data_IF_390726007866
#
_entry.id   IF_390726007866
#
_cell.length_a   1.000
_cell.length_b   1.000
_cell.length_c   1.000
_cell.angle_alpha   90.00
_cell.angle_beta   90.00
_cell.angle_gamma   90.00
#
_symmetry.space_group_name_H-M   'P 1'
#
loop_
_entity.id
_entity.type
_entity.pdbx_description
1 polymer ?
#
# COMPACT_ATOMS: atom_id res chain seq x y z
N UNK A 1 -13.88 10.82 36.12
CA UNK A 1 -13.39 12.00 35.94
C UNK A 1 -14.71 12.90 36.27
N UNK A 2 -16.72 12.90 35.59
CA UNK A 2 -17.63 13.19 36.36
C UNK A 2 -17.86 13.63 37.59
N UNK A 3 -17.75 12.73 38.31
CA UNK A 3 -18.00 12.77 39.81
C UNK A 3 -16.73 14.59 40.50
N UNK A 4 -15.37 14.37 40.13
CA UNK A 4 -14.50 15.73 40.21
C UNK A 4 -14.80 16.95 39.85
N UNK A 5 -15.32 17.02 38.45
CA UNK A 5 -15.85 17.82 38.01
C UNK A 5 -17.18 18.57 38.16
N UNK A 6 -18.14 17.82 39.67
CA UNK A 6 -19.07 18.15 39.97
C UNK A 6 -18.74 18.40 41.48
N UNK A 7 -17.50 17.95 41.78
CA UNK A 7 -17.46 18.10 43.31
C UNK A 7 -16.84 19.65 43.01
N UNK A 8 -16.16 19.98 42.09
CA UNK A 8 -15.77 21.48 41.73
C UNK A 8 -16.75 22.54 41.80
N UNK A 9 -18.07 22.25 41.69
CA UNK A 9 -18.84 23.36 41.58
C UNK A 9 -18.84 23.91 43.19
N UNK A 10 -18.87 22.94 44.03
CA UNK A 10 -18.51 23.29 45.45
C UNK A 10 -17.28 23.88 45.57
N UNK A 11 -16.29 23.51 44.86
CA UNK A 11 -15.17 24.04 45.53
C UNK A 11 -14.90 24.77 44.68
N UNK A 12 -14.59 26.33 44.93
CA UNK A 12 -13.99 27.93 43.83
C UNK A 12 -12.58 27.65 43.48
N UNK A 13 -12.09 26.54 43.05
CA UNK A 13 -10.66 26.33 42.68
C UNK A 13 -10.20 25.74 41.48
N UNK A 14 -8.80 25.92 40.91
CA UNK A 14 -8.27 25.71 39.60
C UNK A 14 -8.17 23.76 39.76
N UNK A 15 -7.89 23.70 40.75
CA UNK A 15 -7.28 22.53 40.70
C UNK A 15 -7.63 21.03 40.52
N UNK A 16 -8.96 20.54 40.96
CA UNK A 16 -9.91 19.53 40.38
C UNK A 16 -9.93 19.64 39.13
N UNK A 17 -10.73 20.66 38.31
CA UNK A 17 -10.58 20.31 36.63
C UNK A 17 -9.51 19.92 36.59
N UNK A 18 -8.28 20.51 36.71
CA UNK A 18 -6.93 20.13 35.89
C UNK A 18 -6.61 19.11 36.29
N UNK A 19 -6.67 18.16 37.66
CA UNK A 19 -6.35 17.01 37.82
C UNK A 19 -7.48 16.07 37.03
N UNK A 20 -8.95 16.32 36.56
CA UNK A 20 -9.61 15.48 35.99
C UNK A 20 -9.59 15.48 34.49
N UNK A 21 -9.14 16.24 34.08
CA UNK A 21 -7.93 16.90 32.65
C UNK A 21 -7.18 15.48 32.53
N UNK A 22 -5.83 16.14 33.34
CA UNK A 22 -5.04 15.37 33.73
C UNK A 22 -5.08 14.08 33.29
N UNK A 23 -6.09 13.41 34.59
CA UNK A 23 -6.48 11.98 34.75
C UNK A 23 -6.97 11.09 33.76
N UNK A 24 -8.00 12.27 32.87
CA UNK A 24 -8.75 11.53 31.45
C UNK A 24 -7.32 11.79 30.57
N UNK A 25 -6.59 12.31 30.53
CA UNK A 25 -5.43 12.33 29.29
C UNK A 25 -4.44 11.09 29.31
N UNK A 26 -4.22 11.30 30.81
CA UNK A 26 -3.60 10.12 30.90
C UNK A 26 -3.67 8.43 30.65
N UNK A 27 -5.46 8.49 31.62
CA UNK A 27 -6.18 7.17 30.89
C UNK A 27 -6.36 7.08 29.28
N UNK A 28 -6.74 8.06 28.77
CA UNK A 28 -6.49 7.88 27.25
C UNK A 28 -5.31 7.59 26.75
N UNK A 29 -4.24 7.93 26.58
CA UNK A 29 -2.64 7.36 26.17
C UNK A 29 -2.40 5.61 27.10
N UNK A 30 -2.79 5.47 27.92
CA UNK A 30 -3.03 4.11 28.36
C UNK A 30 -3.70 3.27 27.69
N UNK A 31 -5.27 3.54 27.73
CA UNK A 31 -6.15 2.69 27.11
C UNK A 31 -5.89 2.85 25.84
N UNK A 32 -5.32 4.03 24.86
CA UNK A 32 -5.17 4.21 23.89
C UNK A 32 -4.55 3.54 22.63
N UNK A 33 -3.36 4.01 23.29
CA UNK A 33 -1.77 3.23 22.55
C UNK A 33 -0.99 2.28 23.71
N UNK A 34 -0.88 2.39 24.90
CA UNK A 34 0.16 1.72 25.62
C UNK A 34 -0.35 0.28 25.66
N UNK A 35 -1.57 0.08 26.05
CA UNK A 35 -2.15 -1.24 25.73
C UNK A 35 -2.06 -2.11 24.56
N UNK A 36 -2.81 -0.87 23.79
CA UNK A 36 -3.06 -1.76 22.10
C UNK A 36 -1.53 -2.30 21.45
N UNK A 37 -0.66 -1.04 21.95
CA UNK A 37 0.59 -1.19 21.41
C UNK A 37 1.44 -2.54 21.71
N UNK A 38 1.14 -2.72 23.01
CA UNK A 38 1.76 -4.14 23.93
C UNK A 38 1.40 -5.19 23.73
N UNK A 39 -0.14 -5.17 23.11
CA UNK A 39 -0.90 -6.10 22.63
C UNK A 39 -0.25 -6.45 21.10
N UNK A 40 -0.31 -5.27 20.52
CA UNK A 40 0.31 -5.86 19.36
C UNK A 40 1.51 -6.25 19.04
N UNK A 41 2.71 -5.84 19.99
CA UNK A 41 3.86 -5.94 19.61
C UNK A 41 4.36 -7.85 20.52
N UNK A 42 3.45 -7.94 21.37
CA UNK A 42 3.75 -9.40 22.34
C UNK A 42 2.66 -10.35 21.52
N UNK A 43 1.58 -10.43 21.23
CA UNK A 43 0.56 -11.02 20.90
C UNK A 43 0.29 -11.58 19.34
N UNK A 44 0.21 -10.13 18.86
CA UNK A 44 -0.25 -10.01 17.78
C UNK A 44 1.16 -10.21 16.34
N UNK A 45 1.72 -9.75 17.04
CA UNK A 45 3.40 -9.56 15.75
C UNK A 45 3.62 -10.53 15.84
N UNK A 46 3.38 -11.30 16.36
CA UNK A 46 4.40 -13.14 16.57
C UNK A 46 3.63 -14.35 15.32
N UNK A 47 1.87 -13.96 15.66
CA UNK A 47 1.24 -14.73 14.79
C UNK A 47 0.25 -13.76 14.09
N UNK A 48 0.79 -12.84 13.34
CA UNK A 48 -0.06 -11.68 12.65
C UNK A 48 -0.94 -12.38 11.85
N UNK A 49 -0.78 -12.82 10.77
CA UNK A 49 -1.55 -13.87 10.17
C UNK A 49 -2.66 -14.09 10.42
N UNK A 50 -2.88 -15.28 11.61
CA UNK A 50 -3.97 -15.88 12.21
C UNK A 50 -4.63 -14.73 13.02
N UNK A 51 -4.05 -14.20 13.87
CA UNK A 51 -4.88 -13.04 14.72
C UNK A 51 -5.16 -12.28 13.95
N UNK A 52 -5.05 -11.95 12.66
CA UNK A 52 -5.66 -10.68 12.03
C UNK A 52 -6.49 -11.23 10.56
N UNK A 53 -6.16 -11.78 10.08
CA UNK A 53 -7.37 -12.61 9.33
C UNK A 53 -8.78 -12.57 9.20
N UNK A 54 -9.14 -12.58 10.87
CA UNK A 54 -11.01 -12.68 10.97
C UNK A 54 -11.21 -11.62 10.76
N UNK A 55 -10.22 -9.98 11.00
CA UNK A 55 -10.65 -8.66 10.93
C UNK A 55 -10.34 -8.33 9.70
N UNK A 56 -9.63 -9.03 8.95
CA UNK A 56 -9.53 -8.25 7.81
C UNK A 56 -10.65 -8.94 7.05
N UNK A 57 -11.22 -10.44 6.80
CA UNK A 57 -11.97 -10.50 6.63
C UNK A 57 -13.57 -10.21 6.30
N UNK A 58 -13.37 -9.62 7.90
CA UNK A 58 -14.94 -8.87 8.25
C UNK A 58 -14.62 -7.31 7.79
N UNK A 59 -13.45 -6.82 7.64
CA UNK A 59 -12.82 -5.27 6.69
C UNK A 59 -13.74 -5.48 5.57
N UNK A 60 -12.95 -6.45 4.57
CA UNK A 60 -13.53 -6.80 3.58
C UNK A 60 -14.35 -6.42 3.25
N UNK A 61 -15.03 -7.84 4.19
CA UNK A 61 -17.04 -7.75 3.79
C UNK A 61 -17.78 -6.27 4.42
N UNK A 62 -17.43 -5.63 5.04
CA UNK A 62 -18.08 -4.69 5.65
C UNK A 62 -17.67 -3.47 4.25
N UNK A 63 -16.67 -3.51 3.30
CA UNK A 63 -16.11 -2.55 2.34
C UNK A 63 -17.01 -3.13 1.06
N UNK A 64 -16.72 -3.98 1.06
CA UNK A 64 -17.43 -4.64 -0.15
C UNK A 64 -19.26 -4.23 -0.31
N UNK A 65 -19.76 -4.88 1.12
CA UNK A 65 -20.81 -4.48 1.21
C UNK A 65 -21.14 -3.02 1.19
N UNK A 66 -20.35 -1.72 1.81
CA UNK A 66 -20.78 -0.49 1.83
C UNK A 66 -20.35 -0.03 0.34
N UNK A 67 -19.40 -0.22 -0.90
CA UNK A 67 -19.65 -0.37 -2.15
C UNK A 67 -20.74 -1.13 -3.18
N UNK A 68 -21.43 -1.87 -2.44
CA UNK A 68 -22.48 -3.09 -3.33
C UNK A 68 -21.17 -3.80 -4.21
N UNK A 69 -20.60 -4.10 -4.19
CA UNK A 69 -19.82 -4.92 -4.67
C UNK A 69 -19.43 -6.55 -4.02
N UNK A 70 -20.37 -6.69 -3.15
CA UNK A 70 -20.18 -7.95 -2.73
C UNK A 70 -21.02 -8.86 -3.16
N UNK A 71 -22.03 -8.35 -3.96
CA UNK A 71 -22.08 -9.39 -5.45
C UNK A 71 -21.11 -9.95 -5.91
N UNK A 72 -21.26 -11.62 -5.87
CA UNK A 72 -20.62 -12.39 -6.55
C UNK A 72 -19.70 -11.74 -7.93
N UNK A 73 -18.64 -12.32 -7.36
CA UNK A 73 -18.00 -12.46 -8.41
C UNK A 73 -18.45 -12.83 -10.18
N UNK A 74 -19.18 -12.38 -10.72
CA UNK A 74 -19.38 -12.36 -11.88
C UNK A 74 -18.21 -13.14 -12.86
N UNK A 75 -17.88 -14.20 -12.80
CA UNK A 75 -17.03 -14.65 -13.97
C UNK A 75 -16.76 -13.31 -15.56
N UNK A 76 -15.77 -12.43 -15.26
CA UNK A 76 -15.21 -11.89 -16.20
C UNK A 76 -15.66 -13.07 -17.32
N UNK A 77 -16.59 -13.14 -18.01
CA UNK A 77 -16.65 -14.35 -19.33
C UNK A 77 -16.03 -13.80 -20.15
N UNK A 78 -15.03 -14.17 -20.00
CA UNK A 78 -14.19 -13.44 -21.04
C UNK A 78 -15.05 -13.80 -22.84
N UNK A 79 -15.43 -13.27 -23.56
CA UNK A 79 -16.43 -13.65 -24.63
C UNK A 79 -15.69 -14.71 -25.01
N UNK A 80 -16.32 -16.12 -24.87
CA UNK A 80 -15.80 -17.52 -24.99
C UNK A 80 -15.85 -17.80 -26.89
N UNK A 81 -16.33 -16.88 -27.55
CA UNK A 81 -16.47 -16.74 -29.17
C UNK A 81 -15.68 -15.87 -29.61
N UNK A 82 -14.47 -15.42 -29.45
CA UNK A 82 -13.67 -14.88 -30.50
C UNK A 82 -13.54 -15.46 -31.71
N UNK A 83 -14.13 -14.99 -32.48
CA UNK A 83 -13.64 -15.52 -34.15
C UNK A 83 -12.34 -15.40 -34.93
N UNK A 84 -11.93 -16.11 -35.58
CA UNK A 84 -10.57 -15.42 -36.16
C UNK A 84 -11.23 -14.06 -36.87
N UNK A 85 -12.22 -13.84 -37.67
CA UNK A 85 -12.25 -12.46 -37.95
C UNK A 85 -12.66 -11.64 -37.55
N UNK A 86 -12.65 -11.82 -36.38
CA UNK A 86 -12.44 -10.45 -35.33
C UNK A 86 -11.27 -10.29 -34.43
N UNK A 87 -10.85 -11.09 -34.55
CA UNK A 87 -9.42 -11.14 -34.34
C UNK A 87 -8.24 -10.43 -35.73
N UNK A 88 -8.79 -10.69 -36.88
CA UNK A 88 -8.04 -10.01 -38.17
C UNK A 88 -8.92 -8.49 -38.02
N UNK A 89 -9.61 -8.59 -37.61
CA UNK A 89 -10.42 -7.18 -37.90
C UNK A 89 -10.14 -6.21 -36.62
N UNK A 90 -9.27 -6.97 -35.54
CA UNK A 90 -8.95 -6.28 -34.10
C UNK A 90 -7.40 -6.33 -34.21
N UNK A 91 -6.38 -6.48 -35.30
CA UNK A 91 -5.22 -6.39 -35.35
C UNK A 91 -4.26 -5.71 -34.66
N UNK A 92 -4.75 -4.43 -34.84
CA UNK A 92 -4.07 -3.21 -33.98
C UNK A 92 -3.80 -3.85 -32.42
N UNK A 93 -5.22 -3.92 -32.06
CA UNK A 93 -5.11 -4.11 -30.51
C UNK A 93 -4.56 -5.67 -30.14
N UNK A 94 -4.96 -6.73 -31.04
CA UNK A 94 -4.27 -8.20 -30.21
C UNK A 94 -2.58 -7.86 -30.55
N UNK A 95 -1.86 -6.98 -31.34
CA UNK A 95 -0.88 -7.20 -31.45
C UNK A 95 -0.34 -6.03 -30.48
N UNK A 96 -0.98 -5.72 -29.60
CA UNK A 96 -0.47 -4.73 -28.38
C UNK A 96 -0.90 -5.07 -27.21
N UNK A 97 -1.59 -6.37 -27.01
CA UNK A 97 -1.53 -7.03 -25.83
C UNK A 97 -0.61 -7.14 -25.00
N UNK A 98 -0.65 -6.31 -23.65
CA UNK A 98 0.34 -6.24 -22.63
C UNK A 98 0.20 -7.99 -21.91
N UNK A 99 1.17 -8.65 -22.61
CA UNK A 99 1.44 -9.74 -21.73
C UNK A 99 1.72 -9.78 -20.43
N UNK A 100 2.69 -8.95 -19.76
CA UNK A 100 3.52 -8.92 -19.00
C UNK A 100 2.84 -7.90 -17.82
N UNK A 101 2.78 -8.20 -16.52
CA UNK A 101 2.63 -7.29 -15.48
C UNK A 101 3.14 -6.42 -14.75
N UNK A 102 3.51 -4.95 -15.03
CA UNK A 102 4.59 -3.86 -14.52
C UNK A 102 5.22 -4.31 -13.41
N UNK A 103 4.52 -4.64 -12.12
CA UNK A 103 4.72 -4.73 -10.82
C UNK A 103 5.66 -6.49 -10.86
N UNK A 104 5.74 -7.48 -11.78
CA UNK A 104 6.51 -8.39 -11.79
C UNK A 104 7.52 -8.34 -12.25
N UNK A 105 7.61 -7.35 -13.71
CA UNK A 105 8.84 -6.31 -14.59
C UNK A 105 9.58 -5.81 -13.56
N UNK A 106 9.05 -5.41 -12.68
CA UNK A 106 10.01 -4.40 -11.77
C UNK A 106 10.73 -5.07 -10.89
N UNK A 107 9.80 -5.96 -10.31
CA UNK A 107 11.14 -7.03 -9.49
C UNK A 107 11.76 -8.07 -10.65
N UNK A 108 11.80 -8.03 -11.30
CA UNK A 108 12.59 -9.28 -12.61
C UNK A 108 13.85 -8.09 -12.69
N UNK A 109 13.40 -6.79 -13.55
CA UNK A 109 14.47 -6.17 -13.51
C UNK A 109 15.17 -5.54 -12.26
N UNK A 110 15.02 -4.99 -11.07
CA UNK A 110 15.76 -5.21 -9.66
C UNK A 110 16.42 -6.28 -9.63
N UNK A 111 16.17 -7.75 -10.40
CA UNK A 111 16.80 -9.27 -9.92
C UNK A 111 17.81 -9.34 -10.79
N UNK A 112 18.33 -8.92 -12.23
CA UNK A 112 18.36 -9.58 -13.14
C UNK A 112 19.46 -8.36 -13.61
N UNK A 113 18.95 -6.73 -13.43
CA UNK A 113 19.59 -5.68 -14.49
C UNK A 113 19.93 -4.84 -13.29
N UNK A 114 20.23 -4.89 -11.57
CA UNK A 114 20.41 -4.31 -10.97
C UNK A 114 22.02 -3.95 -10.94
N UNK A 115 22.71 -5.05 -11.34
CA UNK A 115 24.20 -5.37 -11.59
C UNK A 115 24.93 -4.51 -9.94
N UNK A 116 24.71 -3.37 -9.64
CA UNK A 116 25.41 -3.13 -8.08
C UNK A 116 24.55 -2.42 -7.17
N UNK A 117 24.21 -2.41 -5.87
CA UNK A 117 23.74 -2.03 -4.82
C UNK A 117 23.30 -0.58 -5.26
N UNK A 118 24.04 0.34 -5.90
CA UNK A 118 23.24 1.49 -5.96
C UNK A 118 22.19 1.36 -7.18
N UNK A 119 21.74 0.79 -8.21
CA UNK A 119 21.03 0.63 -9.22
C UNK A 119 19.42 -0.03 -8.66
N UNK A 120 18.77 0.93 -9.34
CA UNK A 120 17.30 0.88 -8.51
C UNK A 120 16.58 1.10 -9.93
N UNK A 121 15.33 0.51 -9.72
CA UNK A 121 14.06 0.72 -10.60
C UNK A 121 13.31 0.55 -10.05
N UNK A 122 12.23 1.89 -9.97
CA UNK A 122 11.55 2.31 -9.27
C UNK A 122 9.98 2.19 -9.64
N UNK A 123 9.89 1.76 -11.24
CA UNK A 123 8.80 1.46 -12.04
C UNK A 123 9.00 1.12 -13.28
N UNK A 124 7.96 0.87 -13.89
CA UNK A 124 8.02 0.51 -15.20
C UNK A 124 6.70 1.45 -15.85
N UNK A 125 6.87 1.87 -16.79
CA UNK A 125 6.22 2.42 -17.66
C UNK A 125 5.53 1.63 -18.76
N UNK A 126 4.43 1.78 -19.40
CA UNK A 126 3.83 1.07 -20.25
C UNK A 126 3.23 2.15 -21.29
N UNK A 127 3.64 2.31 -22.07
CA UNK A 127 3.97 3.13 -23.63
C UNK A 127 4.39 2.71 -24.67
N UNK A 128 3.21 3.24 -25.73
CA UNK A 128 3.30 3.02 -27.43
C UNK A 128 4.47 3.34 -27.98
N UNK A 129 5.11 2.76 -28.51
CA UNK A 129 6.31 3.32 -29.19
C UNK A 129 6.34 3.06 -31.21
N UNK A 130 6.74 3.68 -32.24
CA UNK A 130 6.84 2.94 -33.81
C UNK A 130 7.99 2.44 -33.82
N UNK A 131 7.97 1.20 -34.13
CA UNK A 131 8.83 0.46 -34.20
C UNK A 131 8.26 -0.41 -35.39
N UNK A 132 9.72 -0.18 -36.59
CA UNK A 132 9.40 -0.51 -37.62
C UNK A 132 8.19 -0.27 -38.94
N UNK A 133 7.71 1.14 -38.25
CA UNK A 133 6.14 1.52 -39.00
C UNK A 133 5.07 1.38 -38.07
N UNK A 134 5.47 0.65 -37.40
CA UNK A 134 4.29 -0.48 -36.32
C UNK A 134 4.11 0.39 -35.16
N UNK A 135 2.79 0.86 -34.45
CA UNK A 135 2.84 1.38 -33.16
C UNK A 135 2.97 0.14 -32.05
N UNK A 136 3.78 -0.38 -31.56
CA UNK A 136 4.00 -1.10 -30.56
C UNK A 136 4.15 -1.05 -29.21
N UNK A 137 3.24 -1.57 -28.29
CA UNK A 137 3.25 -1.49 -26.48
C UNK A 137 4.52 -1.98 -26.08
N UNK A 138 5.38 -1.35 -25.52
CA UNK A 138 6.55 -1.85 -25.29
C UNK A 138 6.77 -1.49 -22.98
N UNK A 139 7.09 -2.17 -22.54
CA UNK A 139 7.10 -1.78 -21.25
C UNK A 139 8.70 -1.46 -20.63
N UNK A 140 8.94 -0.62 -20.34
CA UNK A 140 10.27 -0.05 -20.10
C UNK A 140 10.72 0.60 -18.79
N UNK A 141 11.58 0.92 -18.11
CA UNK A 141 12.18 1.00 -16.64
C UNK A 141 13.28 1.81 -16.88
N UNK A 142 13.45 2.82 -16.32
CA UNK A 142 14.80 3.57 -16.04
C UNK A 142 15.81 2.70 -15.01
N UNK A 143 16.87 2.90 -15.03
CA UNK A 143 17.98 2.25 -14.47
C UNK A 143 18.21 3.30 -13.69
N UNK A 144 17.92 3.65 -12.54
CA UNK A 144 18.50 4.68 -11.72
C UNK A 144 19.26 4.59 -10.58
N UNK A 145 19.72 5.94 -10.33
CA UNK A 145 20.81 5.50 -8.70
C UNK A 145 20.03 5.64 -7.65
N UNK A 146 20.11 4.84 -6.64
CA UNK A 146 19.82 4.86 -5.61
C UNK A 146 21.23 5.50 -4.37
N UNK A 147 20.75 6.65 -4.07
CA UNK A 147 21.75 7.32 -3.20
C UNK A 147 21.92 6.28 -1.68
N UNK A 148 21.45 5.98 -1.65
CA UNK A 148 21.15 4.75 -0.07
C UNK A 148 22.39 3.25 -0.39
N UNK A 149 22.53 2.91 -1.90
CA UNK A 149 23.07 2.53 -2.32
C UNK A 149 24.56 2.46 -2.32
N UNK A 150 25.04 3.38 -2.06
CA UNK A 150 25.94 3.85 -2.72
C UNK A 150 27.57 3.52 -1.49
N UNK A 151 28.31 2.69 -1.85
CA UNK A 151 29.18 2.46 -0.71
C UNK A 151 29.72 3.27 -0.14
N UNK A 152 29.81 3.33 1.50
CA UNK A 152 30.20 4.67 2.30
C UNK A 152 28.91 5.54 2.73
N UNK A 153 27.95 5.45 2.19
CA UNK A 153 26.53 5.51 2.57
C UNK A 153 26.41 7.15 2.34
N UNK A 154 25.23 8.13 2.61
CA UNK A 154 25.06 9.59 1.98
C UNK A 154 25.58 10.32 2.53
N UNK A 155 26.67 10.57 1.97
CA UNK A 155 27.46 11.86 2.08
C UNK A 155 26.96 12.83 1.35
N UNK A 156 27.20 13.98 2.12
CA UNK A 156 26.86 15.45 0.82
C UNK A 156 27.43 15.41 -0.45
N UNK A 157 28.78 15.06 -0.34
CA UNK A 157 29.20 14.54 -1.43
C UNK A 157 28.72 13.78 -2.72
N UNK A 158 28.39 12.57 -2.33
CA UNK A 158 27.40 11.69 -3.10
C UNK A 158 26.15 12.14 -3.63
N UNK A 159 25.58 13.02 -2.41
CA UNK A 159 24.35 13.81 -2.63
C UNK A 159 24.26 14.40 -3.67
N UNK A 160 25.03 15.52 -3.72
CA UNK A 160 25.06 17.20 -4.24
C UNK A 160 26.11 17.12 -5.92
N UNK A 161 26.92 16.44 -5.78
CA UNK A 161 28.16 16.48 -7.11
C UNK A 161 28.13 15.05 -7.95
#
# INVERSE_FOLDING_TARGET
CAALFLVNIRFRGWILPVLGIGLLALTSIVVGAIVPGTVQKFQVAHQELQKETPYIARNIAATRFAFGIDLIPSPVNPANDVTASQIDANDATVTNIRLWRPSVLQETYQALQRIQQYYEFKDVDVDRYNIDGQERVVMLSAREVSQNGIPGGPGWQQAHL
#
